data_IF_513952319400
#
_entry.id   IF_513952319400
#
_cell.length_a   1.000
_cell.length_b   1.000
_cell.length_c   1.000
_cell.angle_alpha   90.00
_cell.angle_beta   90.00
_cell.angle_gamma   90.00
#
_symmetry.space_group_name_H-M   'P 1'
#
loop_
_entity.id
_entity.type
_entity.pdbx_description
1 polymer ?
#
# COMPACT_ATOMS: atom_id res chain seq x y z
N UNK A 1 34.86 -9.96 -30.79
CA UNK A 1 34.06 -9.47 -31.85
C UNK A 1 32.95 -8.43 -30.89
N UNK A 2 33.64 -7.42 -31.38
CA UNK A 2 32.43 -6.38 -30.94
C UNK A 2 31.56 -6.83 -32.81
N UNK A 3 30.74 -5.84 -33.05
CA UNK A 3 29.37 -5.01 -32.83
C UNK A 3 28.72 -5.38 -33.99
N UNK A 4 27.10 -5.22 -33.78
CA UNK A 4 26.31 -4.89 -34.59
C UNK A 4 24.70 -4.55 -34.19
N UNK A 5 24.15 -3.33 -33.96
CA UNK A 5 22.83 -2.82 -34.20
C UNK A 5 23.19 -2.33 -35.79
N UNK A 6 22.06 -2.39 -36.13
CA UNK A 6 20.51 -1.37 -35.93
C UNK A 6 19.30 -2.08 -36.60
N UNK A 7 18.28 -1.31 -35.86
CA UNK A 7 17.13 -0.74 -36.44
C UNK A 7 15.94 -1.88 -37.67
N UNK A 8 14.86 -2.07 -37.73
CA UNK A 8 14.04 -1.51 -38.68
C UNK A 8 12.98 -0.96 -37.97
N UNK A 9 12.34 -0.05 -38.25
CA UNK A 9 11.48 1.07 -37.81
C UNK A 9 10.68 0.87 -39.05
N UNK A 10 9.27 -0.15 -38.98
CA UNK A 10 8.15 -0.13 -40.20
C UNK A 10 6.66 0.54 -39.27
N UNK A 11 6.37 2.02 -40.01
CA UNK A 11 5.30 2.31 -39.66
C UNK A 11 4.53 1.58 -40.93
N UNK A 12 3.56 1.68 -39.89
CA UNK A 12 2.10 1.34 -41.56
C UNK A 12 1.18 2.29 -41.18
N UNK A 13 1.46 3.90 -41.05
CA UNK A 13 0.51 4.59 -40.90
C UNK A 13 -1.20 4.13 -41.87
N UNK A 14 -1.89 3.74 -41.10
CA UNK A 14 -3.41 3.23 -42.18
C UNK A 14 -4.18 4.89 -41.92
N UNK A 15 -4.20 5.52 -43.16
CA UNK A 15 -4.42 6.93 -43.03
C UNK A 15 -6.71 6.50 -43.59
N UNK A 16 -7.21 6.54 -42.69
CA UNK A 16 -8.45 6.19 -42.62
C UNK A 16 -9.25 7.77 -43.15
N UNK A 17 -9.49 7.63 -44.79
CA UNK A 17 -10.11 9.21 -45.21
C UNK A 17 -11.64 8.66 -44.53
N UNK A 18 -11.90 9.82 -44.00
CA UNK A 18 -13.49 9.90 -43.08
C UNK A 18 -14.15 10.86 -44.28
N UNK A 19 -14.99 10.35 -45.38
CA UNK A 19 -15.56 11.25 -46.33
C UNK A 19 -16.40 12.24 -45.52
N UNK A 20 -16.26 13.80 -45.51
CA UNK A 20 -17.55 14.35 -44.67
C UNK A 20 -18.80 14.48 -45.56
N UNK A 21 -19.93 13.98 -45.19
CA UNK A 21 -21.38 13.99 -45.71
C UNK A 21 -21.67 15.58 -44.79
N UNK A 22 -22.79 16.23 -45.39
CA UNK A 22 -22.81 17.60 -44.42
C UNK A 22 -24.13 16.88 -43.83
N UNK A 23 -24.05 16.52 -42.72
CA UNK A 23 -25.46 16.01 -41.70
C UNK A 23 -26.27 17.32 -41.76
N UNK A 24 -27.08 17.50 -42.36
CA UNK A 24 -28.28 18.05 -42.05
C UNK A 24 -28.66 18.11 -40.64
N UNK A 25 -28.59 19.68 -40.22
CA UNK A 25 -29.23 19.33 -38.71
C UNK A 25 -30.61 19.87 -38.63
N UNK A 26 -31.16 18.04 -38.30
CA UNK A 26 -32.83 18.89 -37.67
C UNK A 26 -32.59 18.62 -36.17
N UNK A 27 -33.33 20.23 -35.95
CA UNK A 27 -33.32 20.17 -34.35
C UNK A 27 -34.22 19.43 -33.29
N UNK A 28 -33.22 18.56 -32.57
CA UNK A 28 -34.19 17.36 -32.10
C UNK A 28 -34.36 18.00 -31.08
N UNK A 29 -36.21 17.64 -30.00
CA UNK A 29 -36.33 18.70 -29.29
C UNK A 29 -35.56 18.76 -28.32
N UNK A 30 -34.83 19.95 -27.29
CA UNK A 30 -33.95 19.71 -26.44
C UNK A 30 -34.85 19.07 -24.73
N UNK A 31 -34.77 17.55 -25.48
CA UNK A 31 -35.13 17.24 -23.64
C UNK A 31 -34.65 17.40 -22.40
N UNK A 32 -35.06 18.39 -21.70
CA UNK A 32 -34.73 18.71 -19.83
C UNK A 32 -34.20 17.98 -19.45
N UNK A 33 -32.80 17.83 -18.55
CA UNK A 33 -32.59 16.49 -18.07
C UNK A 33 -33.34 16.29 -17.09
N UNK A 34 -33.59 14.80 -16.75
CA UNK A 34 -34.61 14.40 -15.80
C UNK A 34 -34.01 15.02 -15.06
N UNK A 35 -35.05 15.86 -14.03
CA UNK A 35 -34.91 16.07 -13.14
C UNK A 35 -35.03 14.65 -11.64
N UNK A 36 -33.68 15.00 -11.67
CA UNK A 36 -33.36 13.53 -10.21
C UNK A 36 -34.06 14.32 -8.75
N UNK A 37 -34.39 13.43 -8.50
CA UNK A 37 -35.27 13.42 -7.09
C UNK A 37 -34.38 13.55 -6.01
N UNK A 38 -34.33 14.41 -5.27
CA UNK A 38 -32.84 14.87 -4.08
C UNK A 38 -33.11 13.24 -3.58
N UNK A 39 -34.43 12.67 -3.06
CA UNK A 39 -34.30 11.68 -2.02
C UNK A 39 -33.17 10.66 -3.42
N UNK A 40 -33.06 10.21 -4.43
CA UNK A 40 -32.51 9.72 -5.20
C UNK A 40 -31.16 9.65 -5.68
N UNK A 41 -30.94 11.05 -5.02
CA UNK A 41 -29.62 11.81 -5.16
C UNK A 41 -28.88 11.24 -3.56
N UNK A 42 -29.27 11.52 -2.69
CA UNK A 42 -29.20 11.27 -1.45
C UNK A 42 -29.14 9.90 -1.42
N UNK A 43 -29.47 8.76 -1.68
CA UNK A 43 -29.27 7.13 -1.97
C UNK A 43 -28.41 6.86 -2.77
N UNK A 44 -27.86 7.87 -3.63
CA UNK A 44 -26.77 7.30 -4.54
C UNK A 44 -25.76 7.68 -4.01
N UNK A 45 -25.44 8.87 -3.14
CA UNK A 45 -24.64 9.19 -2.46
C UNK A 45 -24.54 8.33 -1.12
N UNK A 46 -25.05 7.21 -0.82
CA UNK A 46 -24.91 6.91 0.78
C UNK A 46 -24.60 5.51 -0.24
N UNK A 47 -25.11 4.84 -0.69
CA UNK A 47 -24.66 3.83 -1.82
C UNK A 47 -23.29 3.84 -2.31
N UNK A 48 -23.16 5.19 -2.65
CA UNK A 48 -21.36 5.16 -3.24
C UNK A 48 -20.44 5.20 -2.16
N UNK A 49 -20.87 5.22 -0.94
CA UNK A 49 -19.77 5.79 0.59
C UNK A 49 -20.04 4.43 0.64
N UNK A 50 -20.79 3.57 0.67
CA UNK A 50 -21.05 2.57 1.34
C UNK A 50 -20.00 1.29 0.74
N UNK A 51 -20.41 1.42 -0.73
CA UNK A 51 -19.15 0.43 -2.18
C UNK A 51 -17.53 0.79 -1.82
N UNK A 52 -17.76 2.42 -1.78
CA UNK A 52 -16.25 2.63 -1.35
C UNK A 52 -15.20 2.27 -0.04
N UNK A 53 -16.33 1.82 1.25
CA UNK A 53 -16.35 1.59 2.53
C UNK A 53 -15.62 0.12 2.58
N UNK A 54 -16.68 -0.54 1.68
CA UNK A 54 -16.41 -2.23 1.52
C UNK A 54 -15.36 -2.61 0.72
N UNK A 55 -14.93 -1.63 -0.28
CA UNK A 55 -13.77 -1.92 -1.64
C UNK A 55 -12.19 -1.79 -0.59
N UNK A 56 -12.68 -0.46 0.50
CA UNK A 56 -11.40 -0.10 1.14
C UNK A 56 -10.60 -1.46 2.06
N UNK A 57 -11.91 -1.86 2.66
CA UNK A 57 -11.87 -3.05 3.48
C UNK A 57 -11.23 -4.21 2.98
N UNK A 58 -11.59 -4.30 1.64
CA UNK A 58 -11.08 -5.51 0.71
C UNK A 58 -9.88 -5.20 0.51
N UNK A 59 -9.13 -4.14 0.04
CA UNK A 59 -7.88 -3.71 -0.47
C UNK A 59 -7.01 -3.91 0.84
N UNK A 60 -7.56 -3.47 1.95
CA UNK A 60 -6.90 -3.82 3.11
C UNK A 60 -6.78 -4.89 3.69
N UNK A 61 -7.21 -5.93 3.33
CA UNK A 61 -7.63 -7.07 3.92
C UNK A 61 -6.63 -7.86 3.06
N UNK A 62 -6.91 -7.62 1.54
CA UNK A 62 -6.05 -7.91 0.50
C UNK A 62 -3.84 -7.73 0.15
N UNK A 63 -4.20 -6.31 0.90
CA UNK A 63 -2.54 -5.38 1.16
C UNK A 63 -2.38 -6.54 2.71
N UNK A 64 -2.80 -6.86 4.01
CA UNK A 64 -2.84 -7.61 4.90
C UNK A 64 -2.13 -8.77 4.86
N UNK A 65 -2.78 -9.64 3.86
CA UNK A 65 -2.70 -11.14 3.24
C UNK A 65 -1.36 -11.14 2.65
N UNK A 66 -0.71 -9.82 1.37
CA UNK A 66 0.43 -9.64 0.63
C UNK A 66 1.59 -9.77 2.06
N UNK A 67 1.40 -8.39 2.92
CA UNK A 67 2.15 -8.13 3.66
C UNK A 67 2.87 -9.41 4.63
N UNK A 68 1.88 -10.16 4.99
CA UNK A 68 2.16 -11.15 6.02
C UNK A 68 2.73 -12.19 5.50
N UNK A 69 2.56 -12.43 3.86
CA UNK A 69 3.65 -13.22 3.14
C UNK A 69 4.50 -12.93 2.96
N UNK A 70 4.75 -11.19 2.59
CA UNK A 70 6.24 -10.99 2.71
C UNK A 70 6.83 -11.27 4.05
N UNK A 71 6.79 -10.99 4.90
CA UNK A 71 7.30 -10.95 6.08
C UNK A 71 7.32 -12.47 6.35
N UNK A 72 6.86 -13.63 6.37
CA UNK A 72 7.30 -14.95 5.87
C UNK A 72 8.10 -15.26 4.99
N UNK A 73 8.02 -14.83 3.84
CA UNK A 73 9.76 -15.52 3.58
C UNK A 73 10.67 -14.35 4.09
N UNK A 74 10.35 -13.25 4.24
CA UNK A 74 11.79 -12.54 5.14
C UNK A 74 11.93 -13.20 5.86
N UNK A 75 11.28 -14.11 7.32
CA UNK A 75 11.50 -14.99 7.79
C UNK A 75 12.06 -16.24 8.12
N UNK A 76 11.68 -16.66 6.68
CA UNK A 76 12.65 -17.99 5.80
C UNK A 76 14.04 -17.61 5.72
N UNK A 77 14.31 -16.83 5.08
CA UNK A 77 15.56 -16.31 4.29
C UNK A 77 16.25 -15.37 5.20
N UNK A 78 15.95 -14.80 6.60
CA UNK A 78 16.33 -14.84 7.71
C UNK A 78 17.23 -15.79 8.29
N UNK A 79 16.04 -16.54 8.64
CA UNK A 79 16.45 -18.31 9.53
C UNK A 79 17.74 -18.77 8.94
N UNK A 80 17.76 -19.00 7.14
CA UNK A 80 19.11 -19.34 6.75
C UNK A 80 19.94 -19.08 6.76
N UNK A 81 19.82 -17.01 6.62
CA UNK A 81 21.02 -16.78 6.59
C UNK A 81 21.80 -16.19 8.22
N UNK A 82 20.79 -16.60 9.04
CA UNK A 82 21.76 -16.55 10.47
C UNK A 82 21.61 -17.50 11.35
N UNK A 83 20.79 -18.78 11.24
CA UNK A 83 20.96 -20.05 11.30
C UNK A 83 20.01 -20.15 12.40
N UNK A 84 18.30 -18.99 12.34
CA UNK A 84 17.93 -19.04 13.64
C UNK A 84 16.96 -17.74 13.00
N UNK A 85 15.53 -17.95 13.57
CA UNK A 85 14.41 -16.08 13.71
C UNK A 85 15.16 -15.32 14.86
N UNK A 86 14.67 -14.20 14.29
CA UNK A 86 15.00 -12.84 15.01
C UNK A 86 14.52 -13.26 16.20
N UNK A 87 15.94 -12.73 16.97
CA UNK A 87 15.64 -13.01 18.71
C UNK A 87 16.91 -12.70 19.06
N UNK A 88 17.47 -12.80 20.40
CA UNK A 88 18.83 -12.23 21.30
C UNK A 88 20.09 -12.80 20.77
N UNK A 89 19.95 -14.07 20.31
CA UNK A 89 20.78 -14.73 19.78
C UNK A 89 21.49 -14.19 18.71
N UNK A 90 20.33 -13.78 17.40
CA UNK A 90 20.43 -12.90 16.64
C UNK A 90 20.92 -11.70 15.69
N UNK A 91 20.57 -11.39 16.95
CA UNK A 91 21.12 -9.43 17.10
C UNK A 91 22.92 -9.77 16.94
N UNK A 92 23.55 -10.18 17.67
CA UNK A 92 25.17 -9.93 17.53
C UNK A 92 25.63 -10.20 16.07
N UNK A 93 25.25 -11.57 15.90
CA UNK A 93 25.93 -11.95 14.01
C UNK A 93 25.02 -10.56 12.96
N UNK A 94 23.80 -10.61 13.28
CA UNK A 94 23.46 -9.40 12.61
C UNK A 94 23.84 -8.34 12.26
N UNK A 95 24.50 -7.49 13.49
CA UNK A 95 24.85 -5.99 13.53
C UNK A 95 26.27 -6.18 13.13
N UNK A 96 27.32 -7.63 13.37
CA UNK A 96 28.36 -7.92 12.88
C UNK A 96 28.52 -7.64 11.23
N UNK A 97 27.28 -8.91 10.81
CA UNK A 97 27.29 -8.70 9.29
C UNK A 97 26.98 -7.60 8.30
N UNK A 98 26.19 -6.95 8.78
CA UNK A 98 25.85 -5.62 8.46
C UNK A 98 26.47 -4.32 8.72
N UNK A 99 27.01 -4.19 9.43
CA UNK A 99 27.70 -3.08 10.25
C UNK A 99 26.85 -2.13 10.63
N UNK A 100 25.80 -2.88 11.58
CA UNK A 100 24.60 -1.55 12.29
C UNK A 100 25.42 -1.41 13.58
N UNK A 101 25.17 -0.09 13.65
CA UNK A 101 25.64 0.69 15.26
C UNK A 101 24.30 1.07 15.76
N UNK A 102 23.31 0.90 15.37
CA UNK A 102 22.21 1.01 15.89
C UNK A 102 21.42 0.01 16.97
N UNK A 103 21.30 -0.07 18.28
CA UNK A 103 20.71 -0.86 19.71
C UNK A 103 19.26 -1.93 18.80
N UNK A 104 19.89 -2.88 18.23
CA UNK A 104 18.86 -3.69 17.72
C UNK A 104 18.86 -4.66 18.91
N UNK A 105 17.52 -4.74 19.57
CA UNK A 105 16.88 -5.31 21.04
C UNK A 105 16.10 -7.05 20.07
N UNK A 106 15.92 -7.49 21.12
CA UNK A 106 14.78 -8.54 21.25
C UNK A 106 13.99 -8.67 21.72
N UNK A 107 13.56 -7.76 22.73
CA UNK A 107 12.62 -7.85 23.87
C UNK A 107 11.28 -7.87 23.36
N UNK A 108 11.17 -6.77 22.49
CA UNK A 108 9.60 -6.93 21.69
C UNK A 108 9.77 -7.85 20.63
N UNK A 109 8.52 -7.87 19.87
CA UNK A 109 7.75 -8.18 18.35
C UNK A 109 8.87 -7.22 17.61
N UNK A 110 8.74 -6.01 17.75
CA UNK A 110 9.04 -4.91 16.91
C UNK A 110 10.11 -4.73 16.71
N UNK A 111 11.07 -5.16 17.66
CA UNK A 111 12.40 -5.51 17.76
C UNK A 111 12.98 -6.78 16.94
N UNK A 112 12.19 -7.62 17.10
CA UNK A 112 13.04 -8.51 15.79
C UNK A 112 12.31 -8.27 14.52
N UNK A 113 11.21 -7.64 14.18
CA UNK A 113 10.63 -6.81 13.13
C UNK A 113 11.84 -6.12 12.41
N UNK A 114 12.55 -5.44 12.90
CA UNK A 114 13.44 -4.09 12.84
C UNK A 114 14.46 -4.99 12.53
N UNK A 115 15.24 -6.09 13.10
CA UNK A 115 16.30 -7.38 12.77
C UNK A 115 15.73 -7.55 11.00
N UNK A 116 14.58 -7.78 10.72
CA UNK A 116 13.90 -8.51 9.30
C UNK A 116 14.83 -7.12 8.82
N UNK A 117 14.48 -5.68 8.67
CA UNK A 117 14.70 -4.51 8.00
C UNK A 117 16.39 -4.17 8.08
N UNK A 118 16.80 -4.28 9.51
CA UNK A 118 18.27 -4.58 9.52
C UNK A 118 19.04 -5.14 8.93
N UNK A 119 18.91 -6.54 8.40
CA UNK A 119 19.24 -7.48 7.50
C UNK A 119 18.70 -7.39 6.17
N UNK A 120 18.09 -6.07 5.75
CA UNK A 120 17.53 -5.95 4.26
C UNK A 120 16.69 -6.84 3.79
N UNK A 121 16.25 -7.59 4.27
CA UNK A 121 15.09 -8.46 4.04
C UNK A 121 13.48 -8.14 3.87
N UNK A 122 13.34 -7.06 4.93
CA UNK A 122 12.37 -5.89 4.18
C UNK A 122 12.52 -4.73 4.09
N UNK A 123 12.46 -4.10 3.04
CA UNK A 123 13.08 -2.80 2.50
C UNK A 123 12.16 -1.63 3.03
N UNK A 124 10.95 -1.83 2.75
CA UNK A 124 9.66 -1.05 3.14
C UNK A 124 9.19 -1.01 4.66
N UNK A 125 9.33 -0.61 5.01
CA UNK A 125 8.71 -0.22 6.63
C UNK A 125 7.34 -0.47 6.62
N UNK A 126 7.02 0.56 5.93
CA UNK A 126 5.65 0.27 5.60
C UNK A 126 4.54 -1.17 5.82
N UNK A 127 5.24 -2.21 5.58
CA UNK A 127 4.74 -3.83 5.90
C UNK A 127 4.29 -3.37 6.98
N UNK A 128 4.72 -3.19 7.77
CA UNK A 128 4.21 -3.11 9.15
C UNK A 128 3.17 -2.21 9.59
N UNK A 129 3.11 -1.04 8.78
CA UNK A 129 1.68 0.21 9.13
C UNK A 129 0.70 -0.66 8.81
N UNK A 130 -0.62 -0.53 9.45
CA UNK A 130 -2.06 -0.75 9.01
C UNK A 130 -2.48 0.95 8.91
N UNK A 131 -3.30 0.55 8.06
CA UNK A 131 -4.20 2.23 7.49
C UNK A 131 -5.31 1.78 8.54
N UNK A 132 -6.33 2.32 9.42
CA UNK A 132 -6.98 2.55 10.45
C UNK A 132 -8.13 2.52 8.94
N UNK A 133 -9.34 2.15 8.60
CA UNK A 133 -10.14 2.59 7.77
C UNK A 133 -10.76 3.42 8.34
N UNK A 134 -11.20 4.51 7.66
CA UNK A 134 -11.38 5.56 8.24
C UNK A 134 -13.39 5.39 8.70
N UNK A 135 -13.51 5.53 9.94
CA UNK A 135 -14.57 5.32 10.54
C UNK A 135 -15.66 6.31 9.37
N UNK A 136 -16.81 5.11 9.46
CA UNK A 136 -18.28 6.04 8.69
C UNK A 136 -18.30 7.66 9.23
N UNK A 137 -18.45 8.66 8.53
CA UNK A 137 -18.20 9.99 9.04
C UNK A 137 -19.83 10.05 9.63
N UNK A 138 -20.18 9.72 10.42
CA UNK A 138 -21.60 9.68 11.18
C UNK A 138 -21.33 11.15 11.49
N UNK A 139 -21.79 12.28 11.19
CA UNK A 139 -22.66 13.89 11.55
C UNK A 139 -23.53 13.28 12.30
N UNK A 140 -23.30 13.21 13.43
CA UNK A 140 -23.86 14.04 14.74
C UNK A 140 -22.99 13.75 16.17
N UNK A 141 -22.88 14.69 17.11
CA UNK A 141 -22.33 14.74 17.88
C UNK A 141 -22.49 13.55 19.27
N UNK A 142 -21.70 13.27 19.75
CA UNK A 142 -21.54 13.16 21.42
C UNK A 142 -20.20 12.66 21.85
N UNK A 143 -19.46 13.04 22.83
CA UNK A 143 -17.86 12.70 23.34
C UNK A 143 -18.46 11.70 24.28
N UNK A 144 -18.79 10.45 24.14
CA UNK A 144 -18.61 9.28 24.82
C UNK A 144 -17.25 8.48 24.98
N UNK A 145 -16.39 8.49 26.01
CA UNK A 145 -15.08 7.80 26.22
C UNK A 145 -15.35 6.58 26.00
N UNK A 146 -15.33 5.92 24.83
CA UNK A 146 -14.96 4.49 24.76
C UNK A 146 -13.63 4.16 24.99
N UNK A 147 -13.14 3.35 25.83
CA UNK A 147 -11.72 2.91 26.55
C UNK A 147 -11.53 1.58 25.37
N UNK A 148 -10.59 2.21 24.73
CA UNK A 148 -10.39 0.87 23.42
C UNK A 148 -9.40 0.32 24.52
N UNK A 149 -9.65 -0.58 25.14
CA UNK A 149 -8.81 -1.94 25.77
C UNK A 149 -8.80 -2.92 25.02
N UNK A 150 -8.38 -2.90 23.85
CA UNK A 150 -7.52 -3.77 23.38
C UNK A 150 -6.68 -2.99 21.98
N UNK A 151 -6.54 -1.67 21.99
CA UNK A 151 -5.78 -0.88 20.67
C UNK A 151 -4.57 -1.47 20.52
N UNK A 152 -3.77 -2.67 20.52
CA UNK A 152 -2.12 -3.26 20.21
C UNK A 152 -2.42 -3.22 18.94
N UNK A 153 -2.39 -2.63 17.85
CA UNK A 153 -1.07 -2.36 16.89
C UNK A 153 -1.11 -1.01 16.40
N UNK A 154 -0.07 -0.15 16.96
CA UNK A 154 0.58 0.83 16.76
C UNK A 154 1.85 0.83 16.51
N UNK A 155 2.38 1.03 15.42
CA UNK A 155 4.00 0.89 15.15
C UNK A 155 3.77 2.31 14.06
N UNK A 156 5.07 3.19 14.79
CA UNK A 156 5.45 4.09 14.07
C UNK A 156 6.40 4.25 14.00
N UNK A 157 7.20 3.67 12.76
CA UNK A 157 8.58 3.36 12.29
C UNK A 157 9.24 4.36 12.41
N UNK A 158 10.51 4.70 13.69
CA UNK A 158 11.76 5.20 13.41
C UNK A 158 12.51 4.17 12.53
N UNK A 159 12.92 5.60 11.68
CA UNK A 159 13.90 4.91 10.55
C UNK A 159 15.21 4.55 11.59
N UNK A 160 15.54 3.45 11.35
CA UNK A 160 16.98 2.89 11.68
C UNK A 160 18.03 3.40 10.75
N UNK A 161 18.95 4.08 11.25
CA UNK A 161 20.06 4.96 10.84
C UNK A 161 21.06 3.63 10.36
N UNK A 162 21.37 3.90 8.73
CA UNK A 162 22.84 3.24 8.58
C UNK A 162 23.98 3.36 9.38
N UNK A 163 25.36 2.83 8.98
CA UNK A 163 26.69 2.98 9.34
C UNK A 163 27.18 4.64 9.17
N UNK A 164 26.67 5.64 8.62
CA UNK A 164 26.80 6.82 8.22
C UNK A 164 25.89 7.49 8.71
N UNK A 165 25.05 7.45 9.60
CA UNK A 165 23.75 7.81 10.08
C UNK A 165 22.38 8.34 9.63
N UNK A 166 22.61 7.86 8.19
CA UNK A 166 21.43 7.77 7.37
C UNK A 166 19.93 7.33 8.17
N UNK A 167 19.29 7.66 7.58
CA UNK A 167 18.06 6.98 7.90
C UNK A 167 17.50 6.03 6.95
N UNK A 168 17.60 4.42 7.31
CA UNK A 168 17.33 3.72 6.04
C UNK A 168 15.57 3.36 5.40
#
# INVERSE_FOLDING_TARGET
>A
MRPTSPAVRRTLAALVLVAAAPVSADPAPTKEPPKVDKEFAEKLKEASRKMNAAQKLKDIHTQAVSNLRQIGVALFAFEKEYGGFPGEATVAPLKKARGIKAELGAATANDCFLQLIGAHLIVDPKLFTFEKPDPPEDHDHDHHHHNHSVDKCTFAVVAVPDASGNPM
#
